data_IF_745771497513
#
_entry.id   IF_745771497513
#
_cell.length_a   1.000
_cell.length_b   1.000
_cell.length_c   1.000
_cell.angle_alpha   90.00
_cell.angle_beta   90.00
_cell.angle_gamma   90.00
#
_symmetry.space_group_name_H-M   'P 1'
#
loop_
_entity.id
_entity.type
_entity.pdbx_description
1 polymer ?
#
# COMPACT_ATOMS: atom_id res chain seq x y z
N UNK A 1 50.49 11.77 49.35
CA UNK A 1 49.70 11.80 49.05
C UNK A 1 48.70 12.01 47.83
N UNK A 2 48.30 10.98 46.51
CA UNK A 2 47.49 11.70 45.44
C UNK A 2 46.05 11.27 45.63
N UNK A 3 45.66 12.19 45.51
CA UNK A 3 44.15 12.11 45.27
C UNK A 3 43.41 11.33 44.04
N UNK A 4 42.55 10.35 44.43
CA UNK A 4 41.72 9.98 43.02
C UNK A 4 40.62 10.88 42.69
N UNK A 5 40.82 11.04 41.62
CA UNK A 5 39.70 11.78 41.02
C UNK A 5 39.05 10.41 40.11
N UNK A 6 38.03 9.79 40.56
CA UNK A 6 37.05 8.86 40.21
C UNK A 6 36.12 9.60 39.43
N UNK A 7 36.16 9.39 37.67
CA UNK A 7 35.46 10.14 36.62
C UNK A 7 34.33 9.06 36.68
N UNK A 8 32.95 9.34 37.08
CA UNK A 8 31.51 8.50 37.37
C UNK A 8 30.97 8.74 35.28
N UNK A 9 31.77 7.30 34.67
CA UNK A 9 30.98 7.01 33.58
C UNK A 9 29.63 7.00 33.43
N UNK A 10 28.83 8.13 33.12
CA UNK A 10 27.36 7.72 33.05
C UNK A 10 27.38 6.81 31.65
N UNK A 11 26.95 5.97 31.88
CA UNK A 11 25.98 5.17 30.53
C UNK A 11 25.21 5.50 29.82
N UNK A 12 25.18 5.67 28.39
CA UNK A 12 24.56 6.31 27.38
C UNK A 12 22.80 5.37 27.77
N UNK A 13 22.24 6.54 28.00
CA UNK A 13 20.53 6.47 28.10
C UNK A 13 19.82 5.59 26.78
N UNK A 14 19.01 4.51 27.38
CA UNK A 14 18.57 4.06 26.20
C UNK A 14 17.82 4.75 25.26
N UNK A 15 18.05 4.30 24.07
CA UNK A 15 17.34 4.98 22.37
C UNK A 15 15.73 4.79 22.73
N UNK A 16 15.30 5.94 22.74
CA UNK A 16 13.70 5.30 22.78
C UNK A 16 13.31 4.51 21.68
N UNK A 17 11.66 3.18 21.86
CA UNK A 17 11.49 2.23 21.19
C UNK A 17 10.64 2.87 19.68
N UNK A 18 10.45 4.11 19.67
CA UNK A 18 9.57 5.14 18.59
C UNK A 18 10.72 4.93 16.96
N UNK A 19 11.92 5.00 17.06
CA UNK A 19 12.65 4.93 16.36
C UNK A 19 13.13 3.28 15.89
N UNK A 20 13.04 2.75 16.81
CA UNK A 20 13.29 1.06 16.54
C UNK A 20 12.12 0.32 15.74
N UNK A 21 10.95 1.04 15.79
CA UNK A 21 9.62 0.41 14.96
C UNK A 21 9.76 0.97 13.34
N UNK A 22 10.39 2.36 13.38
CA UNK A 22 10.39 2.76 12.15
C UNK A 22 11.47 1.99 10.90
N UNK A 23 12.48 1.76 11.91
CA UNK A 23 13.54 0.20 11.17
C UNK A 23 13.05 -0.62 10.80
N UNK A 24 12.04 -1.43 11.12
CA UNK A 24 11.42 -2.39 11.16
C UNK A 24 10.32 -3.04 10.01
N UNK A 25 9.61 -1.52 9.51
CA UNK A 25 8.28 -1.80 8.39
C UNK A 25 9.06 -1.54 7.24
N UNK A 26 10.24 -0.68 7.04
CA UNK A 26 11.27 -0.93 6.08
C UNK A 26 11.24 -2.41 5.42
N UNK A 27 11.36 -2.92 4.29
CA UNK A 27 11.44 -3.55 3.22
C UNK A 27 12.81 -3.46 3.25
N UNK A 28 13.69 -4.46 3.41
CA UNK A 28 14.75 -4.48 3.03
C UNK A 28 15.34 -4.26 1.40
N UNK A 29 15.37 -3.59 0.69
CA UNK A 29 16.03 -3.63 -0.65
C UNK A 29 17.11 -4.05 -0.51
N UNK A 30 16.93 -5.56 -1.26
CA UNK A 30 17.43 -6.74 -1.36
C UNK A 30 19.35 -5.71 -1.89
N UNK A 31 19.92 -6.07 -1.07
CA UNK A 31 21.73 -5.88 -0.91
C UNK A 31 21.96 -7.45 -1.28
N UNK A 32 22.26 -7.41 -2.90
CA UNK A 32 22.82 -8.61 -3.45
C UNK A 32 24.32 -8.50 -2.94
N UNK A 33 24.37 -9.84 -1.95
CA UNK A 33 25.85 -9.51 -1.59
C UNK A 33 26.80 -10.26 -2.76
N UNK A 34 27.66 -9.44 -3.35
CA UNK A 34 28.26 -9.96 -3.81
C UNK A 34 29.66 -10.75 -3.36
N UNK A 35 29.87 -12.22 -3.54
CA UNK A 35 30.80 -12.34 -3.15
C UNK A 35 31.53 -12.26 -4.47
N UNK A 36 33.16 -11.59 -3.80
CA UNK A 36 34.44 -11.88 -4.67
C UNK A 36 34.96 -13.23 -4.88
N UNK A 37 34.81 -13.85 -6.44
CA UNK A 37 36.43 -14.69 -6.83
C UNK A 37 35.49 -15.81 -7.51
N UNK A 38 35.50 -15.84 -9.00
CA UNK A 38 36.64 -16.75 -9.58
C UNK A 38 36.46 -15.81 -10.98
N UNK A 39 37.63 -16.01 -11.37
CA UNK A 39 37.95 -15.70 -12.91
C UNK A 39 38.57 -17.17 -13.62
N UNK A 40 37.85 -17.58 -14.81
CA UNK A 40 38.63 -18.40 -15.77
C UNK A 40 38.14 -18.47 -17.18
N UNK A 41 38.54 -17.97 -17.56
CA UNK A 41 39.08 -18.91 -18.96
C UNK A 41 37.47 -18.75 -20.09
N UNK A 42 37.49 -18.14 -20.94
CA UNK A 42 37.56 -18.19 -22.61
C UNK A 42 36.67 -18.74 -23.74
N UNK A 43 37.00 -18.85 -24.97
CA UNK A 43 36.11 -18.27 -25.73
C UNK A 43 35.26 -19.21 -26.64
N UNK A 44 34.36 -18.78 -27.04
CA UNK A 44 33.55 -19.83 -28.22
C UNK A 44 32.29 -18.97 -29.14
N UNK A 45 33.10 -18.51 -30.12
CA UNK A 45 31.81 -17.50 -31.20
C UNK A 45 31.36 -18.75 -31.86
N UNK A 46 29.72 -18.02 -32.32
CA UNK A 46 29.15 -18.24 -33.27
C UNK A 46 27.96 -17.45 -33.99
N UNK A 47 28.69 -16.44 -35.19
CA UNK A 47 27.72 -15.93 -35.98
C UNK A 47 26.82 -16.84 -36.86
N UNK A 48 26.02 -16.05 -36.44
CA UNK A 48 24.35 -17.00 -37.70
C UNK A 48 23.77 -15.86 -37.90
N UNK A 49 23.96 -15.50 -39.57
CA UNK A 49 23.20 -14.35 -40.51
C UNK A 49 22.48 -14.28 -40.28
N UNK A 50 21.78 -12.95 -41.02
CA UNK A 50 20.53 -12.42 -41.91
C UNK A 50 20.63 -13.10 -42.90
N UNK A 51 19.15 -13.80 -43.05
CA UNK A 51 19.12 -13.38 -44.48
C UNK A 51 17.41 -12.72 -44.83
N UNK A 52 16.68 -11.57 -45.54
CA UNK A 52 15.60 -10.38 -45.42
C UNK A 52 15.45 -11.61 -47.08
N UNK A 53 13.99 -10.96 -46.72
CA UNK A 53 13.08 -10.94 -47.75
C UNK A 53 11.90 -9.97 -47.57
N UNK A 54 11.81 -9.16 -48.62
CA UNK A 54 10.60 -8.73 -48.93
C UNK A 54 9.64 -8.88 -49.72
N UNK A 55 8.59 -8.74 -49.76
CA UNK A 55 8.07 -8.40 -51.22
C UNK A 55 7.01 -7.52 -51.32
N UNK A 56 7.30 -6.85 -52.94
CA UNK A 56 7.08 -5.85 -53.32
C UNK A 56 5.59 -5.59 -53.48
N UNK A 57 5.15 -4.50 -53.92
CA UNK A 57 4.02 -3.87 -54.35
C UNK A 57 3.11 -4.27 -55.37
N UNK A 58 1.78 -4.18 -55.04
CA UNK A 58 1.29 -4.19 -56.59
C UNK A 58 -0.18 -4.40 -56.41
N UNK A 59 -0.89 -2.98 -56.62
CA UNK A 59 -1.11 -2.48 -58.18
C UNK A 59 -2.81 -2.92 -58.35
N UNK A 60 -3.51 -1.53 -58.34
CA UNK A 60 -4.93 -0.96 -59.14
C UNK A 60 -6.21 -1.50 -58.93
N UNK A 61 -6.77 -0.48 -58.47
CA UNK A 61 -8.25 -0.40 -58.60
C UNK A 61 -9.30 -0.74 -59.58
N UNK A 62 -10.26 -1.13 -60.28
CA UNK A 62 -11.12 -0.39 -60.97
C UNK A 62 -12.54 -0.05 -60.19
N UNK A 63 -12.33 1.49 -60.99
CA UNK A 63 -14.09 1.92 -60.78
C UNK A 63 -15.73 0.99 -61.08
N UNK A 64 -16.28 1.15 -60.53
CA UNK A 64 -17.50 0.22 -60.52
C UNK A 64 -18.89 1.35 -59.85
N UNK A 65 -19.66 2.07 -60.87
CA UNK A 65 -20.77 2.15 -61.00
C UNK A 65 -21.72 2.81 -59.74
N UNK A 66 -21.99 3.89 -59.73
CA UNK A 66 -23.09 4.71 -58.74
C UNK A 66 -24.24 3.71 -59.27
N UNK A 67 -25.09 2.93 -58.06
CA UNK A 67 -26.32 2.70 -58.32
C UNK A 67 -27.27 3.74 -57.75
N UNK A 68 -28.22 4.27 -57.91
CA UNK A 68 -28.66 5.21 -57.48
C UNK A 68 -30.24 4.06 -56.64
N UNK A 69 -29.64 3.80 -55.44
CA UNK A 69 -31.00 3.44 -54.61
C UNK A 69 -31.91 4.59 -53.71
N UNK A 70 -32.96 4.44 -54.16
CA UNK A 70 -34.80 5.12 -53.62
C UNK A 70 -34.60 5.58 -52.30
N UNK A 71 -34.66 5.97 -51.55
CA UNK A 71 -35.17 6.55 -49.66
C UNK A 71 -35.98 5.13 -49.68
N UNK A 72 -35.52 3.98 -48.80
CA UNK A 72 -35.99 3.40 -48.20
C UNK A 72 -36.16 4.29 -46.81
N UNK A 73 -37.57 3.67 -46.62
CA UNK A 73 -38.21 3.52 -45.02
C UNK A 73 -36.99 3.72 -43.88
N UNK A 74 -36.82 4.91 -43.15
CA UNK A 74 -35.87 5.18 -41.88
C UNK A 74 -36.76 3.63 -41.16
N UNK A 75 -35.92 2.32 -41.01
CA UNK A 75 -35.98 1.61 -40.46
C UNK A 75 -35.66 2.24 -38.45
N UNK A 76 -36.63 2.48 -38.10
CA UNK A 76 -36.34 2.38 -36.34
C UNK A 76 -35.20 1.42 -35.76
N UNK A 77 -33.95 1.86 -36.08
CA UNK A 77 -32.55 1.41 -35.12
C UNK A 77 -33.17 1.80 -33.88
N UNK A 78 -33.04 0.74 -32.79
CA UNK A 78 -33.02 1.04 -31.71
C UNK A 78 -32.41 2.31 -30.93
N UNK A 79 -33.17 3.54 -30.05
CA UNK A 79 -31.78 4.00 -29.76
C UNK A 79 -31.24 3.26 -28.70
N UNK A 80 -29.67 3.83 -28.80
CA UNK A 80 -28.95 3.43 -27.45
C UNK A 80 -29.76 3.36 -26.51
N UNK A 81 -29.56 2.24 -25.61
CA UNK A 81 -29.93 2.29 -24.43
C UNK A 81 -29.26 2.99 -23.86
N UNK A 82 -29.46 3.98 -22.70
CA UNK A 82 -28.29 4.27 -21.93
C UNK A 82 -28.33 3.54 -20.94
N UNK A 83 -26.82 3.40 -21.11
CA UNK A 83 -26.12 1.96 -20.02
C UNK A 83 -27.03 2.12 -18.48
N UNK A 84 -27.46 0.78 -18.28
CA UNK A 84 -28.05 0.97 -16.46
C UNK A 84 -27.21 1.41 -15.85
N UNK A 85 -27.58 1.94 -14.63
CA UNK A 85 -26.93 3.12 -13.43
C UNK A 85 -25.74 1.61 -12.74
N UNK A 86 -24.46 1.67 -12.54
CA UNK A 86 -23.48 0.85 -12.10
C UNK A 86 -24.10 0.61 -10.79
N UNK A 87 -24.74 -0.75 -10.29
CA UNK A 87 -24.25 -0.61 -8.84
C UNK A 87 -23.49 -0.43 -8.28
N UNK A 88 -24.02 0.03 -6.61
CA UNK A 88 -22.53 0.28 -5.81
C UNK A 88 -22.47 -0.93 -5.19
N UNK A 89 -20.79 -1.00 -5.27
CA UNK A 89 -20.39 -2.35 -4.62
C UNK A 89 -20.31 -2.65 -3.05
N UNK A 90 -21.09 -2.44 -1.94
CA UNK A 90 -20.91 -2.69 -0.64
C UNK A 90 -20.01 -3.80 -0.46
N UNK A 91 -19.76 -4.83 -1.05
CA UNK A 91 -18.76 -5.63 -0.45
C UNK A 91 -17.86 -4.79 -0.77
N UNK A 92 -17.59 -4.45 -1.37
CA UNK A 92 -16.18 -3.58 -1.63
C UNK A 92 -15.74 -2.46 -0.27
N UNK A 93 -16.87 -1.87 -0.31
CA UNK A 93 -17.11 -0.77 0.93
C UNK A 93 -16.63 -2.14 2.49
N UNK A 94 -17.01 -3.13 2.54
CA UNK A 94 -17.03 -3.63 3.61
C UNK A 94 -15.71 -4.63 4.04
N UNK A 95 -15.05 -4.59 2.51
CA UNK A 95 -14.01 -4.94 2.44
C UNK A 95 -12.88 -4.20 3.10
N UNK A 96 -12.68 -2.54 2.12
CA UNK A 96 -12.15 -1.96 2.59
C UNK A 96 -12.64 -1.78 4.45
N UNK A 97 -13.35 -1.47 4.73
CA UNK A 97 -13.55 -1.50 6.40
C UNK A 97 -12.92 -2.18 6.96
N UNK A 98 -12.93 -3.71 6.97
CA UNK A 98 -12.20 -4.39 7.71
C UNK A 98 -10.88 -5.00 6.92
N UNK A 99 -9.83 -4.33 6.56
CA UNK A 99 -8.78 -3.68 5.74
C UNK A 99 -8.35 -2.46 6.70
N UNK A 100 -8.97 -1.49 6.93
CA UNK A 100 -8.57 -0.53 7.57
C UNK A 100 -8.69 -0.83 9.07
N UNK A 101 -9.61 -1.90 10.11
CA UNK A 101 -9.56 -2.71 10.98
C UNK A 101 -8.09 -3.41 11.15
N UNK A 102 -7.91 -4.33 10.10
CA UNK A 102 -6.87 -5.32 9.71
C UNK A 102 -5.63 -4.16 10.03
N UNK A 103 -5.33 -2.80 9.51
CA UNK A 103 -4.04 -2.03 9.35
C UNK A 103 -4.03 -1.62 10.61
N UNK A 104 -5.13 -1.54 11.71
CA UNK A 104 -5.15 -0.51 13.28
C UNK A 104 -4.70 -1.65 14.03
N UNK A 105 -4.95 -3.14 13.75
CA UNK A 105 -4.66 -4.38 14.56
C UNK A 105 -3.42 -4.21 14.82
N UNK A 106 -2.92 -4.58 13.18
CA UNK A 106 -1.29 -4.96 13.31
C UNK A 106 -0.66 -3.63 13.48
N UNK A 107 -0.87 -2.45 13.97
CA UNK A 107 -0.32 -1.35 14.39
C UNK A 107 -0.19 -1.63 15.80
N UNK A 108 -1.44 -1.97 16.27
CA UNK A 108 -1.43 -1.82 17.68
C UNK A 108 -0.47 -3.38 18.29
N UNK A 109 -0.71 -4.16 17.63
CA UNK A 109 0.55 -5.50 17.60
C UNK A 109 1.66 -5.09 17.48
N UNK A 110 2.59 -4.55 16.67
CA UNK A 110 3.73 -3.27 16.29
C UNK A 110 3.94 -2.86 18.12
N UNK A 111 3.03 -1.98 18.27
CA UNK A 111 3.44 -1.23 19.70
C UNK A 111 3.99 -2.83 20.95
N UNK A 112 3.14 -3.22 21.16
CA UNK A 112 3.78 -4.62 21.99
C UNK A 112 4.69 -6.18 21.44
N UNK A 113 4.84 -6.18 20.23
CA UNK A 113 6.12 -6.63 19.60
C UNK A 113 7.42 -5.45 19.83
N UNK A 114 7.30 -4.16 19.87
CA UNK A 114 8.25 -3.03 20.22
C UNK A 114 8.47 -3.38 21.58
N UNK A 115 7.46 -3.02 22.31
CA UNK A 115 7.79 -3.64 24.27
C UNK A 115 8.56 -4.69 24.47
N UNK A 116 8.55 -5.69 23.60
CA UNK A 116 9.36 -6.75 24.30
C UNK A 116 10.50 -7.46 23.87
N UNK A 117 11.12 -6.45 22.65
CA UNK A 117 12.28 -6.55 21.34
C UNK A 117 12.09 -7.64 20.34
N UNK A 118 12.51 -7.27 19.47
CA UNK A 118 12.08 -8.36 18.31
C UNK A 118 12.75 -9.39 18.33
N UNK A 119 13.48 -9.69 18.56
CA UNK A 119 14.41 -10.75 18.90
C UNK A 119 14.04 -11.92 19.94
N UNK A 120 13.20 -11.88 20.82
CA UNK A 120 12.65 -13.05 21.62
C UNK A 120 11.98 -13.84 20.95
N UNK A 121 11.99 -14.63 20.11
CA UNK A 121 11.31 -16.22 19.67
C UNK A 121 10.74 -16.63 21.17
N UNK A 122 9.67 -16.68 21.45
CA UNK A 122 9.31 -17.71 22.26
C UNK A 122 9.04 -16.88 23.33
N UNK A 123 9.11 -15.67 23.57
CA UNK A 123 9.32 -14.37 25.09
C UNK A 123 7.89 -14.39 25.57
N UNK A 124 7.42 -13.38 26.03
CA UNK A 124 6.56 -13.33 27.08
C UNK A 124 4.97 -13.07 25.86
N UNK A 125 4.27 -12.90 27.10
CA UNK A 125 2.73 -12.96 26.15
C UNK A 125 2.39 -11.97 25.80
N UNK A 126 3.12 -10.72 25.53
CA UNK A 126 2.99 -9.83 24.96
C UNK A 126 3.49 -9.95 23.14
N UNK A 127 4.71 -10.98 23.19
CA UNK A 127 5.52 -10.87 21.67
C UNK A 127 4.20 -11.60 21.40
N UNK A 128 3.96 -12.59 21.76
CA UNK A 128 2.88 -13.84 21.03
C UNK A 128 1.16 -12.66 20.99
N UNK A 129 1.01 -11.72 21.60
CA UNK A 129 -0.39 -10.80 21.41
C UNK A 129 -0.01 -10.00 20.15
N UNK A 130 1.09 -9.66 20.29
CA UNK A 130 2.22 -8.31 18.84
C UNK A 130 2.07 -9.06 17.39
N UNK A 131 2.45 -10.76 17.43
CA UNK A 131 2.84 -11.47 16.56
C UNK A 131 1.29 -11.83 16.06
N UNK A 132 0.17 -12.57 16.82
CA UNK A 132 -0.88 -13.11 16.66
C UNK A 132 -1.66 -11.64 15.77
N UNK A 133 -1.51 -10.22 16.31
CA UNK A 133 -2.78 -9.01 15.87
C UNK A 133 -1.57 -8.83 14.13
N UNK A 134 -0.25 -8.95 14.34
CA UNK A 134 -0.08 -8.75 12.49
C UNK A 134 -0.19 -9.69 11.83
N UNK A 135 -0.35 -10.55 12.12
CA UNK A 135 -0.47 -12.05 11.30
C UNK A 135 -1.90 -11.75 10.65
N UNK A 136 -2.58 -11.51 11.09
CA UNK A 136 -4.46 -11.53 11.12
C UNK A 136 -4.52 -10.66 10.09
N UNK A 137 -3.77 -9.25 10.47
CA UNK A 137 -3.76 -7.58 9.75
C UNK A 137 -3.27 -8.22 8.09
N UNK A 138 -2.01 -8.93 8.01
CA UNK A 138 -1.62 -9.20 6.71
C UNK A 138 -1.75 -9.15 5.41
N UNK A 139 -3.41 -9.49 5.46
CA UNK A 139 -4.13 -9.37 4.29
C UNK A 139 -4.52 -7.85 3.42
N UNK A 140 -4.20 -7.21 4.72
CA UNK A 140 -4.58 -5.47 4.84
C UNK A 140 -4.21 -4.83 3.63
N UNK A 141 -3.03 -4.65 3.32
CA UNK A 141 -2.07 -3.63 2.92
C UNK A 141 -2.26 -4.71 1.36
N UNK A 142 -1.94 -5.51 0.70
CA UNK A 142 -2.13 -6.03 -0.69
C UNK A 142 -3.88 -6.21 -0.79
N UNK A 143 -5.03 -6.02 0.07
CA UNK A 143 -6.01 -6.28 -0.45
C UNK A 143 -6.56 -4.53 -0.79
N UNK A 144 -5.40 -3.74 -0.33
CA UNK A 144 -5.65 -2.12 -0.57
C UNK A 144 -5.13 -1.80 -1.89
N UNK A 145 -4.47 -2.31 -2.53
CA UNK A 145 -3.35 -2.67 -3.66
C UNK A 145 -4.47 -3.21 -4.78
N UNK A 146 -5.12 -4.20 -4.26
CA UNK A 146 -6.18 -5.11 -5.14
C UNK A 146 -7.45 -4.14 -5.76
N UNK A 147 -7.89 -3.63 -4.86
CA UNK A 147 -8.91 -2.66 -4.36
C UNK A 147 -8.81 -1.51 -5.68
N UNK A 148 -7.83 -1.21 -5.31
CA UNK A 148 -6.84 0.19 -5.91
C UNK A 148 -6.89 -0.03 -7.61
N UNK A 149 -6.51 -1.56 -7.64
CA UNK A 149 -6.15 -1.74 -9.32
C UNK A 149 -7.82 -2.66 -9.61
N UNK A 150 -8.75 -2.73 -9.05
CA UNK A 150 -9.87 -2.78 -9.51
C UNK A 150 -10.97 -1.29 -9.78
N UNK A 151 -10.69 -0.26 -8.68
CA UNK A 151 -11.19 1.29 -9.07
C UNK A 151 -10.88 1.66 -10.22
N UNK A 152 -8.85 1.53 -10.56
CA UNK A 152 -8.01 2.05 -11.49
C UNK A 152 -8.54 1.38 -13.19
N UNK A 153 -8.63 0.05 -13.13
CA UNK A 153 -8.85 -0.68 -14.53
C UNK A 153 -10.66 -1.17 -14.63
N UNK A 154 -11.46 -1.49 -13.76
CA UNK A 154 -12.66 -2.00 -14.01
C UNK A 154 -13.98 -0.92 -13.27
N UNK A 155 -13.50 -0.75 -11.97
CA UNK A 155 -14.64 -0.13 -11.38
C UNK A 155 -14.85 1.64 -12.49
N UNK A 156 -14.05 2.03 -11.64
CA UNK A 156 -14.08 3.76 -12.69
C UNK A 156 -13.11 4.34 -13.10
N UNK A 157 -12.77 3.34 -14.53
CA UNK A 157 -11.48 3.86 -15.18
C UNK A 157 -11.05 5.18 -15.62
N UNK A 158 -10.31 6.27 -15.32
CA UNK A 158 -10.13 7.28 -15.75
C UNK A 158 -10.41 7.89 -16.77
N UNK A 159 -11.09 8.97 -17.26
CA UNK A 159 -11.67 9.21 -18.90
C UNK A 159 -10.63 10.46 -19.49
N UNK A 160 -10.13 10.75 -18.56
CA UNK A 160 -8.35 11.95 -18.75
C UNK A 160 -7.64 12.06 -17.66
N UNK A 161 -6.37 12.68 -18.12
CA UNK A 161 -5.38 13.12 -17.16
C UNK A 161 -5.64 13.97 -15.85
N UNK A 162 -6.79 14.74 -16.95
CA UNK A 162 -7.23 15.59 -15.29
C UNK A 162 -7.81 15.23 -13.92
N UNK A 163 -8.72 14.01 -14.26
CA UNK A 163 -9.15 13.01 -13.23
C UNK A 163 -7.99 12.48 -12.39
N UNK A 164 -6.94 12.00 -13.35
CA UNK A 164 -6.14 11.52 -12.62
C UNK A 164 -5.49 12.00 -11.82
N UNK A 165 -4.72 13.01 -11.70
CA UNK A 165 -4.69 14.55 -11.22
C UNK A 165 -5.14 14.49 -10.13
N UNK A 166 -6.70 14.98 -10.33
CA UNK A 166 -7.50 15.13 -8.96
C UNK A 166 -7.33 14.15 -8.24
N UNK A 167 -7.11 12.79 -8.74
CA UNK A 167 -7.28 11.77 -7.55
C UNK A 167 -5.69 11.86 -6.90
N UNK A 168 -4.35 12.05 -7.43
CA UNK A 168 -3.32 12.30 -7.25
C UNK A 168 -3.44 13.73 -5.88
N UNK A 169 -3.56 14.86 -6.24
CA UNK A 169 -4.05 15.74 -5.38
C UNK A 169 -4.83 15.49 -4.11
N UNK A 170 -6.10 14.75 -4.31
CA UNK A 170 -6.83 14.01 -3.21
C UNK A 170 -6.19 13.35 -2.20
N UNK A 171 -4.89 12.33 -2.40
CA UNK A 171 -4.25 12.07 -1.43
C UNK A 171 -3.06 12.37 -0.97
N UNK A 172 -2.37 13.53 -2.33
CA UNK A 172 -0.74 13.80 -1.79
C UNK A 172 -1.10 15.34 -0.66
N UNK A 173 -2.28 15.81 -1.04
CA UNK A 173 -2.31 17.36 -0.02
C UNK A 173 -2.88 16.27 1.63
N UNK A 174 -3.44 15.40 1.91
CA UNK A 174 -3.23 15.03 2.91
C UNK A 174 -1.86 14.39 3.64
N UNK A 175 -1.52 13.58 2.63
CA UNK A 175 -0.25 13.04 3.19
C UNK A 175 0.91 14.66 2.83
N UNK A 176 0.68 15.57 2.44
CA UNK A 176 1.66 16.58 3.12
C UNK A 176 1.19 17.53 3.98
N UNK A 177 -0.14 16.96 4.53
CA UNK A 177 -0.05 17.85 5.76
C UNK A 177 -0.16 17.08 7.20
N UNK A 178 -0.13 15.62 6.95
CA UNK A 178 0.18 14.73 8.12
C UNK A 178 1.40 14.37 8.04
N UNK A 179 2.34 14.72 6.99
CA UNK A 179 3.87 14.86 7.16
C UNK A 179 4.27 16.04 8.17
N UNK A 180 3.82 16.97 7.71
CA UNK A 180 4.05 18.18 8.90
C UNK A 180 3.61 17.99 10.15
N UNK A 181 2.44 17.21 10.26
CA UNK A 181 1.43 16.82 11.68
C UNK A 181 2.71 16.08 12.31
N UNK A 182 2.86 14.57 11.67
CA UNK A 182 3.96 13.79 12.04
C UNK A 182 5.44 14.81 12.62
N UNK A 183 5.95 15.50 12.01
CA UNK A 183 7.11 16.23 11.98
C UNK A 183 7.09 16.70 13.44
N UNK A 184 6.20 17.57 13.58
CA UNK A 184 5.70 18.32 14.75
C UNK A 184 5.39 17.13 16.08
N UNK A 185 4.89 16.63 15.83
CA UNK A 185 4.54 15.12 16.70
C UNK A 185 5.56 14.78 16.85
N UNK A 186 6.74 14.45 16.05
CA UNK A 186 8.23 13.82 16.97
C UNK A 186 9.05 15.14 17.56
N UNK A 187 8.77 15.95 16.81
CA UNK A 187 9.92 16.99 17.68
C UNK A 187 9.13 17.09 18.95
N UNK A 188 7.77 17.52 19.10
CA UNK A 188 7.32 17.45 20.77
C UNK A 188 7.46 16.49 21.22
N UNK A 189 7.76 15.07 20.74
CA UNK A 189 8.15 13.54 21.64
C UNK A 189 9.48 13.68 21.82
N UNK A 190 10.12 14.57 21.45
CA UNK A 190 11.91 14.67 21.67
C UNK A 190 12.18 13.35 20.72
N UNK A 191 11.51 12.74 19.78
CA UNK A 191 11.68 11.25 18.71
C UNK A 191 13.31 12.13 17.75
N UNK A 192 12.61 13.09 17.06
CA UNK A 192 13.29 13.75 16.32
C UNK A 192 14.41 14.85 16.47
N UNK A 193 15.39 14.57 16.13
CA UNK A 193 16.98 15.24 17.29
C UNK A 193 17.41 16.54 15.89
N UNK A 194 17.13 15.75 14.13
CA UNK A 194 17.87 16.58 13.35
C UNK A 194 16.84 17.77 13.14
N UNK A 195 17.71 18.82 12.34
CA UNK A 195 17.01 20.19 11.98
C UNK A 195 15.51 19.70 11.18
N UNK A 196 14.54 20.27 11.50
CA UNK A 196 13.10 20.04 11.10
C UNK A 196 13.07 20.58 9.59
N UNK A 197 13.66 21.62 8.86
CA UNK A 197 14.34 22.15 7.22
C UNK A 197 14.94 20.65 6.99
N UNK A 198 15.41 19.50 7.39
CA UNK A 198 16.51 18.81 6.59
C UNK A 198 15.37 17.43 6.31
N UNK A 199 14.48 16.93 7.93
CA UNK A 199 13.92 16.62 7.95
C UNK A 199 12.66 16.50 6.89
N UNK A 200 12.17 17.85 6.95
CA UNK A 200 11.02 18.34 5.27
C UNK A 200 11.13 18.04 4.16
N UNK A 201 12.51 18.47 3.92
CA UNK A 201 13.33 17.89 2.30
C UNK A 201 13.19 16.32 2.46
N UNK A 202 13.99 15.36 3.53
CA UNK A 202 13.80 14.48 3.29
C UNK A 202 12.69 13.71 3.14
N UNK A 203 11.51 14.32 3.61
CA UNK A 203 10.36 13.69 3.87
C UNK A 203 9.52 13.92 2.39
N UNK A 204 9.76 15.06 1.74
CA UNK A 204 9.35 15.45 -0.24
C UNK A 204 10.01 14.05 -1.08
N UNK A 205 11.47 13.87 -0.30
CA UNK A 205 12.12 12.80 -1.35
C UNK A 205 11.43 11.12 -0.92
N UNK A 206 11.17 11.21 0.10
CA UNK A 206 10.49 10.08 0.93
C UNK A 206 11.75 9.26 1.80
N UNK A 207 13.02 9.66 1.68
CA UNK A 207 13.76 8.90 2.48
C UNK A 207 13.85 9.15 3.77
N UNK A 208 12.93 9.92 4.67
CA UNK A 208 12.97 9.62 5.88
C UNK A 208 11.17 9.68 6.00
N UNK A 209 10.57 9.07 6.63
CA UNK A 209 9.16 8.83 6.97
C UNK A 209 8.90 9.22 8.25
N UNK A 210 8.54 10.14 8.50
CA UNK A 210 7.71 10.91 10.00
C UNK A 210 7.12 9.97 11.08
N UNK A 211 6.35 9.28 9.40
CA UNK A 211 5.50 8.07 10.76
C UNK A 211 5.59 6.75 9.66
N UNK A 212 5.65 6.32 10.24
CA UNK A 212 6.61 4.59 9.38
C UNK A 212 5.47 4.12 8.58
N UNK A 213 3.82 4.42 8.71
CA UNK A 213 2.43 3.65 8.04
C UNK A 213 2.76 4.51 6.30
N UNK A 214 2.94 6.10 6.67
CA UNK A 214 3.21 6.88 5.24
C UNK A 214 4.14 6.16 4.28
N UNK A 215 4.45 5.00 4.42
CA UNK A 215 5.36 4.44 3.58
C UNK A 215 4.26 3.84 2.20
N UNK A 216 3.16 3.27 2.80
CA UNK A 216 2.11 3.10 1.83
C UNK A 216 1.71 3.80 0.63
N UNK A 217 1.36 5.17 1.45
CA UNK A 217 1.36 6.19 0.35
C UNK A 217 2.50 6.61 -1.11
N UNK A 218 3.50 6.78 -0.33
CA UNK A 218 4.51 6.92 -1.45
C UNK A 218 5.09 5.57 -2.04
N UNK A 219 4.76 4.37 -2.01
CA UNK A 219 3.99 3.75 -2.96
C UNK A 219 2.97 3.43 -3.85
N UNK A 220 1.57 3.85 -3.12
CA UNK A 220 0.71 4.00 -3.95
C UNK A 220 0.30 4.64 -5.07
N UNK A 221 0.28 5.92 -4.75
CA UNK A 221 0.55 7.04 -5.88
C UNK A 221 1.18 6.77 -6.87
N UNK A 222 2.62 6.31 -6.92
CA UNK A 222 3.26 5.79 -8.45
C UNK A 222 2.28 4.56 -9.04
N UNK A 223 1.97 3.57 -8.24
CA UNK A 223 0.91 2.25 -8.41
C UNK A 223 -0.72 3.27 -9.55
N UNK A 224 -0.70 3.93 -8.77
CA UNK A 224 -2.43 4.31 -9.02
C UNK A 224 -1.79 4.71 -10.01
N UNK A 225 -0.85 5.65 -10.56
CA UNK A 225 -0.68 6.53 -11.34
C UNK A 225 -0.43 5.70 -12.79
N UNK A 226 0.40 5.08 -12.57
CA UNK A 226 0.91 3.75 -13.93
C UNK A 226 0.03 2.80 -14.14
N UNK A 227 -1.20 2.34 -13.67
CA UNK A 227 -2.55 1.92 -13.80
C UNK A 227 -3.43 2.85 -14.35
N UNK A 228 -3.47 3.66 -14.10
CA UNK A 228 -3.91 4.91 -14.61
C UNK A 228 -3.11 5.26 -16.14
N UNK A 229 -2.02 5.54 -16.21
CA UNK A 229 -1.98 5.71 -17.22
C UNK A 229 -2.32 4.28 -18.58
N UNK A 230 -1.57 3.53 -18.01
CA UNK A 230 -1.91 2.41 -18.89
C UNK A 230 -3.54 2.24 -19.01
N UNK A 231 -4.24 2.35 -18.39
CA UNK A 231 -5.65 2.88 -18.59
C UNK A 231 -6.04 3.33 -19.89
N UNK A 232 -5.12 4.90 -20.13
CA UNK A 232 -5.92 5.54 -20.59
C UNK A 232 -5.23 5.49 -22.19
N UNK A 233 -3.94 5.09 -21.92
CA UNK A 233 -3.50 4.33 -23.24
C UNK A 233 -4.34 3.08 -23.99
N UNK A 234 -4.41 2.27 -23.42
CA UNK A 234 -5.49 1.11 -23.45
C UNK A 234 -6.78 1.90 -24.40
N UNK A 235 -7.40 3.04 -23.70
CA UNK A 235 -8.47 3.64 -24.09
C UNK A 235 -8.22 4.71 -25.10
N UNK A 236 -6.96 4.70 -25.76
CA UNK A 236 -6.38 5.51 -27.47
C UNK A 236 -6.22 7.00 -26.77
N UNK A 237 -6.09 7.21 -25.47
CA UNK A 237 -5.64 8.32 -24.88
C UNK A 237 -3.90 8.23 -25.00
N UNK A 238 -3.22 9.73 -25.39
CA UNK A 238 -2.11 9.83 -25.05
C UNK A 238 -1.38 10.80 -23.69
N UNK A 239 -1.43 10.14 -22.77
CA UNK A 239 -1.59 10.89 -21.50
C UNK A 239 -0.12 11.13 -20.99
N UNK A 240 1.08 12.20 -22.28
CA UNK A 240 2.38 12.33 -22.01
C UNK A 240 2.50 12.96 -20.76
N UNK A 241 1.87 13.98 -20.14
CA UNK A 241 2.59 14.44 -19.17
C UNK A 241 2.34 13.05 -17.49
N UNK A 242 1.66 12.14 -17.23
CA UNK A 242 1.97 11.20 -16.72
C UNK A 242 2.87 10.35 -16.78
N UNK A 243 3.32 9.69 -18.53
CA UNK A 243 4.33 9.56 -19.06
C UNK A 243 5.81 9.89 -18.55
N UNK A 244 5.48 11.60 -18.79
CA UNK A 244 6.70 11.91 -18.12
C UNK A 244 7.43 11.73 -16.87
N UNK A 245 6.01 11.71 -15.64
CA UNK A 245 6.20 12.58 -14.45
C UNK A 245 6.36 10.37 -13.78
N UNK A 246 6.09 9.31 -14.89
CA UNK A 246 7.02 7.86 -14.33
C UNK A 246 7.99 7.57 -14.66
N UNK A 247 8.32 8.30 -15.84
CA UNK A 247 9.83 8.38 -16.56
C UNK A 247 10.60 9.29 -15.54
N UNK A 248 10.35 10.27 -14.93
CA UNK A 248 11.09 11.29 -13.75
C UNK A 248 11.18 10.51 -12.26
N UNK A 249 10.21 9.73 -12.05
CA UNK A 249 10.18 9.15 -10.53
C UNK A 249 10.74 7.78 -11.31
N UNK A 250 11.00 7.11 -12.17
CA UNK A 250 11.82 6.09 -12.52
C UNK A 250 13.30 6.29 -12.20
N UNK A 251 13.53 7.33 -13.40
CA UNK A 251 15.12 7.67 -13.40
C UNK A 251 15.70 8.89 -11.81
N UNK A 252 14.67 9.08 -11.07
CA UNK A 252 15.16 9.71 -10.13
C UNK A 252 16.73 9.35 -9.07
N UNK A 253 16.11 7.99 -8.52
CA UNK A 253 16.98 7.49 -8.15
C UNK A 253 18.49 7.04 -8.33
N UNK A 254 18.67 7.00 -9.88
CA UNK A 254 20.03 7.04 -10.53
C UNK A 254 20.20 8.26 -11.02
N UNK A 255 19.69 9.15 -11.26
CA UNK A 255 19.92 10.76 -11.36
C UNK A 255 20.54 11.14 -10.33
N UNK A 256 20.20 10.66 -8.71
CA UNK A 256 20.17 11.50 -7.80
C UNK A 256 21.85 10.60 -7.10
N UNK A 257 21.94 9.10 -7.45
CA UNK A 257 23.19 8.59 -7.35
C UNK A 257 24.14 9.61 -8.15
N UNK A 258 24.18 9.80 -9.94
CA UNK A 258 24.68 9.73 -10.14
C UNK A 258 25.51 11.95 -9.75
N UNK A 259 24.58 12.10 -9.58
CA UNK A 259 24.68 14.02 -8.92
C UNK A 259 25.80 14.07 -7.55
N UNK A 260 25.15 12.65 -6.85
CA UNK A 260 26.40 13.11 -5.68
C UNK A 260 27.40 12.43 -5.68
N UNK A 261 28.00 11.16 -7.03
CA UNK A 261 28.77 10.97 -7.12
C UNK A 261 29.81 11.98 -7.68
N UNK A 262 29.42 12.77 -8.41
CA UNK A 262 29.95 13.62 -9.29
C UNK A 262 29.87 14.94 -8.65
N UNK A 263 29.13 15.58 -7.71
CA UNK A 263 29.47 16.72 -7.07
C UNK A 263 29.61 16.45 -5.49
N UNK A 264 30.18 15.42 -4.82
CA UNK A 264 30.22 14.88 -3.78
C UNK A 264 29.45 15.16 -2.55
N UNK A 265 28.32 15.92 -3.15
CA UNK A 265 27.14 16.09 -2.21
C UNK A 265 26.52 15.07 -1.79
N UNK A 266 25.92 14.77 0.23
CA UNK A 266 25.13 13.71 0.47
C UNK A 266 24.17 13.79 -0.19
N UNK A 267 23.18 13.17 -1.11
CA UNK A 267 22.05 13.40 -1.56
C UNK A 267 21.28 12.69 -0.92
N UNK A 268 19.75 13.51 -0.75
CA UNK A 268 19.01 12.62 0.13
C UNK A 268 18.05 10.93 -0.68
N UNK A 269 18.09 10.21 -0.04
CA UNK A 269 17.42 8.83 -0.64
C UNK A 269 16.42 9.08 -1.20
N UNK A 270 15.99 8.48 -2.70
CA UNK A 270 14.59 8.76 -3.49
C UNK A 270 14.15 7.39 -3.01
N UNK A 271 12.87 7.15 -2.34
CA UNK A 271 11.88 6.82 -1.72
C UNK A 271 10.48 6.37 -2.45
N UNK A 272 10.10 7.15 -3.35
CA UNK A 272 9.19 6.67 -3.93
C UNK A 272 9.87 5.88 -4.89
N UNK A 273 8.46 5.15 -5.32
CA UNK A 273 8.37 3.70 -6.05
C UNK A 273 7.51 2.89 -5.90
N UNK A 274 7.49 1.77 -6.33
CA UNK A 274 7.14 0.48 -6.27
C UNK A 274 7.72 -0.45 -6.81
N UNK A 275 7.62 -1.91 -6.02
CA UNK A 275 7.58 -3.12 -6.23
C UNK A 275 6.84 -4.04 -6.69
N UNK A 276 7.56 -4.81 -7.64
CA UNK A 276 6.79 -5.68 -8.10
C UNK A 276 5.18 -6.63 -7.69
N UNK A 277 5.31 -6.75 -6.80
CA UNK A 277 4.17 -7.49 -6.02
C UNK A 277 2.87 -6.43 -6.09
N UNK A 278 3.46 -4.97 -5.68
CA UNK A 278 1.96 -3.92 -5.53
C UNK A 278 1.17 -4.40 -6.69
N UNK A 279 1.88 -3.76 -7.73
CA UNK A 279 1.29 -3.94 -9.58
C UNK A 279 0.63 -5.62 -9.63
N UNK A 280 1.32 -6.45 -9.01
CA UNK A 280 0.56 -7.95 -9.50
C UNK A 280 -0.64 -7.75 -8.70
N UNK A 281 -0.58 -7.16 -7.13
CA UNK A 281 -1.67 -7.57 -6.52
C UNK A 281 -2.99 -6.89 -6.89
N UNK A 282 -2.38 -5.78 -7.34
CA UNK A 282 -3.22 -4.29 -8.02
C UNK A 282 -3.75 -5.07 -9.53
N UNK A 283 -3.53 -6.14 -10.45
CA UNK A 283 -4.11 -6.80 -11.11
C UNK A 283 -4.74 -8.04 -11.10
N UNK A 284 -4.26 -8.57 -9.99
CA UNK A 284 -5.28 -9.96 -9.64
C UNK A 284 -5.87 -9.28 -8.99
N UNK A 285 -6.35 -8.43 -8.15
CA UNK A 285 -7.59 -8.06 -7.55
C UNK A 285 -8.81 -7.07 -8.68
N UNK A 286 -8.21 -6.31 -10.02
CA UNK A 286 -8.90 -6.45 -11.07
C UNK A 286 -9.56 -7.24 -11.44
N UNK A 287 -8.38 -8.56 -11.75
CA UNK A 287 -9.33 -9.78 -12.01
C UNK A 287 -10.27 -10.20 -11.24
N UNK A 288 -9.92 -10.60 -10.01
CA UNK A 288 -10.94 -10.98 -8.60
C UNK A 288 -12.30 -10.42 -8.50
N UNK A 289 -12.09 -8.99 -8.52
CA UNK A 289 -13.16 -8.17 -8.54
C UNK A 289 -14.67 -7.99 -9.78
N UNK A 290 -13.56 -8.46 -10.83
CA UNK A 290 -14.34 -8.25 -12.00
C UNK A 290 -15.16 -9.64 -12.06
N UNK A 291 -14.68 -10.48 -11.31
CA UNK A 291 -15.15 -11.97 -11.50
C UNK A 291 -16.85 -12.02 -11.26
N UNK A 292 -17.95 -12.76 -12.23
CA UNK A 292 -19.38 -12.43 -12.28
C UNK A 292 -19.86 -12.90 -10.64
N UNK A 293 -20.92 -13.10 -10.77
CA UNK A 293 -21.48 -13.27 -8.86
C UNK A 293 -21.33 -14.95 -8.54
N UNK A 294 -21.72 -15.33 -10.00
CA UNK A 294 -22.45 -17.17 -9.84
C UNK A 294 -20.69 -17.69 -9.98
N UNK A 295 -19.47 -17.63 -10.26
CA UNK A 295 -18.29 -17.87 -9.83
C UNK A 295 -17.71 -18.67 -9.39
N UNK A 296 -17.90 -18.39 -8.38
CA UNK A 296 -17.29 -19.09 -6.98
C UNK A 296 -18.36 -20.15 -6.34
N UNK A 297 -19.75 -19.74 -7.26
CA UNK A 297 -20.84 -20.60 -6.48
C UNK A 297 -21.38 -20.28 -5.44
N UNK A 298 -22.15 -21.12 -4.74
CA UNK A 298 -22.70 -20.94 -3.53
C UNK A 298 -21.64 -21.60 -1.92
N UNK A 299 -20.71 -22.50 -2.20
CA UNK A 299 -20.04 -22.59 -1.33
C UNK A 299 -18.96 -21.54 -0.68
N UNK A 300 -18.85 -21.14 0.45
CA UNK A 300 -17.62 -19.85 0.91
C UNK A 300 -16.69 -20.67 1.62
N UNK A 301 -17.01 -21.34 2.27
CA UNK A 301 -15.86 -22.47 3.29
C UNK A 301 -14.71 -22.49 2.79
N UNK A 302 -14.85 -23.21 1.32
CA UNK A 302 -12.86 -23.25 0.93
C UNK A 302 -12.10 -22.46 1.12
N UNK A 303 -12.80 -20.81 0.65
CA UNK A 303 -11.78 -19.46 1.07
C UNK A 303 -11.46 -19.34 1.68
N UNK A 304 -12.70 -19.43 2.96
CA UNK A 304 -12.23 -19.25 4.49
C UNK A 304 -11.46 -19.94 4.55
N UNK A 305 -11.37 -21.25 4.81
CA UNK A 305 -10.80 -22.25 5.36
C UNK A 305 -9.16 -22.15 4.62
N UNK A 306 -8.85 -21.63 3.14
CA UNK A 306 -7.75 -21.50 2.60
C UNK A 306 -6.82 -20.12 3.29
N UNK A 307 -8.09 -18.66 3.69
CA UNK A 307 -7.70 -17.98 4.15
C UNK A 307 -7.01 -18.07 6.06
N UNK A 308 -7.84 -18.75 6.46
CA UNK A 308 -7.28 -19.27 8.10
C UNK A 308 -5.71 -20.40 7.79
N UNK A 309 -5.90 -21.45 6.75
CA UNK A 309 -4.47 -21.62 6.90
C UNK A 309 -3.27 -21.12 6.62
N UNK A 310 -3.25 -19.91 5.26
CA UNK A 310 -2.59 -19.08 5.37
C UNK A 310 -2.07 -18.57 6.63
N UNK A 311 -3.24 -17.81 7.40
CA UNK A 311 -3.22 -17.12 8.26
C UNK A 311 -2.21 -17.58 9.45
N UNK A 312 -2.22 -19.06 9.66
CA UNK A 312 -1.77 -19.79 10.35
C UNK A 312 -0.25 -19.99 10.18
N UNK A 313 0.35 -20.04 8.76
CA UNK A 313 1.35 -20.04 8.08
C UNK A 313 1.95 -19.05 7.99
N UNK A 314 0.98 -17.48 7.82
CA UNK A 314 2.01 -16.47 8.65
C UNK A 314 2.37 -16.78 9.51
N UNK A 315 1.89 -16.81 10.91
CA UNK A 315 2.51 -17.20 12.22
C UNK A 315 3.44 -17.82 12.30
N UNK A 316 2.95 -19.08 11.77
CA UNK A 316 3.88 -19.92 11.85
C UNK A 316 5.53 -19.54 11.32
N UNK A 317 5.48 -18.68 9.94
CA UNK A 317 6.77 -17.98 9.55
C UNK A 317 7.29 -17.27 10.04
N UNK A 318 6.49 -16.59 10.94
CA UNK A 318 7.01 -14.95 11.65
C UNK A 318 7.16 -15.82 12.94
N UNK A 319 7.18 -16.70 13.52
CA UNK A 319 8.06 -17.56 14.85
C UNK A 319 9.01 -18.10 14.51
N UNK A 320 8.63 -18.96 12.99
CA UNK A 320 9.86 -20.29 12.61
C UNK A 320 11.07 -19.68 12.26
N UNK A 321 10.98 -18.37 11.09
CA UNK A 321 11.69 -18.31 9.74
C UNK A 321 11.99 -16.65 10.40
N UNK A 322 11.17 -15.51 9.99
CA UNK A 322 11.66 -14.12 10.42
C UNK A 322 10.24 -13.74 11.02
N UNK A 323 10.56 -12.67 12.21
CA UNK A 323 10.08 -12.47 12.75
C UNK A 323 8.92 -11.21 11.82
N UNK A 324 8.91 -10.71 10.59
CA UNK A 324 8.26 -10.55 10.05
C UNK A 324 7.95 -10.83 8.33
N UNK A 325 6.92 -11.03 7.85
CA UNK A 325 6.74 -11.89 6.60
C UNK A 325 6.67 -10.85 5.96
N UNK A 326 7.15 -10.95 4.60
CA UNK A 326 7.34 -9.79 3.19
C UNK A 326 5.63 -10.17 2.95
N UNK A 327 5.36 -8.96 2.47
CA UNK A 327 4.47 -8.82 1.51
C UNK A 327 4.02 -9.34 0.13
N UNK A 328 5.26 -9.88 0.08
CA UNK A 328 5.30 -10.26 -1.48
C UNK A 328 5.46 -12.18 -0.97
N UNK A 329 5.33 -12.49 -0.09
CA UNK A 329 5.51 -13.16 0.38
C UNK A 329 3.86 -14.12 -0.31
N UNK A 330 4.33 -15.61 -0.48
CA UNK A 330 2.57 -16.23 -1.11
C UNK A 330 1.84 -16.78 -0.47
N UNK A 331 2.32 -17.11 1.00
CA UNK A 331 1.33 -17.37 2.13
C UNK A 331 0.20 -15.92 2.24
N UNK A 332 1.02 -14.89 2.78
CA UNK A 332 0.34 -13.65 2.22
C UNK A 332 -0.43 -13.37 0.92
N UNK A 333 -0.52 -13.73 -0.15
CA UNK A 333 -1.09 -13.68 -1.41
C UNK A 333 -2.06 -14.65 -1.13
N UNK A 334 -2.06 -15.65 -0.78
CA UNK A 334 -3.55 -16.42 -0.39
C UNK A 334 -4.26 -16.19 0.69
N UNK A 335 -3.37 -15.38 1.73
CA UNK A 335 -4.25 -15.10 2.51
C UNK A 335 -5.30 -13.59 2.41
N UNK A 336 -4.97 -12.54 1.55
CA UNK A 336 -5.31 -12.08 0.75
C UNK A 336 -6.85 -12.75 -0.05
N UNK A 337 -6.49 -13.24 -0.94
CA UNK A 337 -6.91 -13.95 -1.89
C UNK A 337 -8.07 -14.39 -1.22
N UNK A 338 -7.61 -15.62 -0.47
CA UNK A 338 -9.12 -16.33 0.70
C UNK A 338 -9.52 -15.33 1.48
N UNK A 339 -9.38 -14.23 1.62
CA UNK A 339 -10.61 -13.44 2.43
C UNK A 339 -11.33 -12.35 0.93
N UNK A 340 -10.57 -12.14 0.25
CA UNK A 340 -11.21 -11.49 -1.04
C UNK A 340 -12.34 -12.25 -1.59
N UNK A 341 -12.37 -13.82 -1.92
CA UNK A 341 -12.95 -14.42 -2.40
C UNK A 341 -14.36 -14.76 -1.19
N UNK A 342 -13.67 -14.82 -0.24
CA UNK A 342 -14.84 -15.04 1.00
C UNK A 342 -15.76 -14.21 0.81
N UNK A 343 -15.43 -12.78 0.66
CA UNK A 343 -16.14 -11.88 1.17
C UNK A 343 -16.82 -10.98 -0.51
N UNK A 344 -16.36 -11.55 -1.94
CA UNK A 344 -16.68 -11.26 -2.95
C UNK A 344 -18.27 -11.26 -3.58
N UNK A 345 -19.16 -10.11 -3.46
CA UNK A 345 -20.27 -10.01 -3.73
C UNK A 345 -21.30 -10.57 -2.75
N UNK A 346 -20.78 -10.50 -1.13
CA UNK A 346 -21.48 -10.74 0.20
C UNK A 346 -22.75 -9.44 0.01
N UNK A 347 -24.26 -9.98 0.24
CA UNK A 347 -25.30 -9.20 0.38
C UNK A 347 -24.99 -8.46 1.42
N UNK A 348 -25.10 -7.17 1.59
CA UNK A 348 -24.80 -6.52 3.24
C UNK A 348 -26.53 -5.68 2.92
N UNK A 349 -27.09 -6.45 4.35
CA UNK A 349 -28.02 -6.04 4.42
C UNK A 349 -28.39 -4.41 4.80
N UNK A 350 -29.60 -3.95 4.01
CA UNK A 350 -29.45 -2.43 3.47
C UNK A 350 -29.58 -1.65 4.70
N UNK A 351 -30.46 -2.36 5.82
CA UNK A 351 -29.95 -1.36 6.89
C UNK A 351 -28.89 -0.57 7.45
N UNK A 352 -27.65 -1.27 7.00
CA UNK A 352 -26.30 -1.42 6.95
C UNK A 352 -25.57 -0.33 6.10
N UNK A 353 -26.36 -0.43 4.93
CA UNK A 353 -25.28 -0.09 3.59
C UNK A 353 -25.26 1.78 4.01
N UNK A 354 -26.04 2.79 4.60
CA UNK A 354 -26.16 3.99 4.59
C UNK A 354 -24.80 3.93 6.26
N UNK A 355 -24.24 3.41 7.16
CA UNK A 355 -23.41 3.43 7.82
C UNK A 355 -21.96 2.72 6.94
N UNK A 356 -22.17 1.71 6.64
CA UNK A 356 -21.15 1.33 5.94
C UNK A 356 -20.32 2.07 4.89
N UNK A 357 -21.16 2.70 4.04
CA UNK A 357 -20.51 3.69 3.15
C UNK A 357 -20.11 5.14 3.97
N UNK A 358 -20.76 5.36 4.82
CA UNK A 358 -19.57 6.84 6.01
C UNK A 358 -18.41 6.07 6.29
N UNK A 359 -18.66 5.21 6.65
CA UNK A 359 -17.09 4.64 7.50
C UNK A 359 -16.45 4.42 6.44
N UNK A 360 -16.88 3.47 4.94
CA UNK A 360 -16.05 3.68 4.23
C UNK A 360 -15.11 4.67 3.39
N UNK A 361 -16.20 5.72 3.76
CA UNK A 361 -15.87 6.61 3.45
C UNK A 361 -14.91 7.95 3.85
N UNK A 362 -14.22 7.74 5.34
CA UNK A 362 -14.07 7.86 6.67
C UNK A 362 -13.03 7.21 7.01
N UNK A 363 -12.04 5.96 5.50
CA UNK A 363 -11.12 5.08 6.05
C UNK A 363 -10.06 5.83 6.00
N UNK A 364 -9.83 6.76 5.01
CA UNK A 364 -8.56 7.60 4.86
C UNK A 364 -8.36 8.05 5.66
N UNK A 365 -9.08 8.93 6.15
CA UNK A 365 -8.75 9.81 7.16
C UNK A 365 -8.43 9.10 8.47
N UNK A 366 -8.98 8.06 9.15
CA UNK A 366 -8.83 7.17 9.87
C UNK A 366 -7.38 6.34 9.79
N UNK A 367 -7.34 6.03 8.48
CA UNK A 367 -5.70 5.30 7.92
C UNK A 367 -4.36 6.37 8.75
N UNK A 368 -5.03 7.69 7.97
CA UNK A 368 -3.74 8.72 8.36
C UNK A 368 -3.47 9.64 10.14
N UNK A 369 -4.58 9.35 10.65
CA UNK A 369 -4.83 9.31 12.30
C UNK A 369 -3.94 8.38 13.21
N UNK A 370 -4.44 7.08 12.82
CA UNK A 370 -4.31 6.00 13.69
C UNK A 370 -3.28 5.91 14.65
N UNK A 371 -1.85 6.19 13.87
CA UNK A 371 -0.64 5.79 14.22
C UNK A 371 0.01 7.22 15.50
N UNK A 372 -1.14 8.52 15.41
CA UNK A 372 -0.80 9.09 16.48
C UNK A 372 -1.58 8.84 17.98
N UNK A 373 -3.36 8.23 17.44
CA UNK A 373 -3.58 7.43 18.33
C UNK A 373 -3.34 6.38 18.90
N UNK A 374 -2.09 5.36 18.61
CA UNK A 374 -2.09 4.67 19.06
C UNK A 374 -0.73 5.08 20.35
N UNK A 375 0.24 5.96 19.44
CA UNK A 375 1.21 6.66 20.24
C UNK A 375 0.60 6.79 21.51
N UNK A 376 -0.37 7.80 21.73
CA UNK A 376 -1.05 7.83 23.06
C UNK A 376 -1.76 7.23 23.68
N UNK A 377 -2.54 6.09 23.17
CA UNK A 377 -2.71 5.27 23.77
C UNK A 377 -2.27 4.08 24.52
N UNK A 378 -1.32 3.85 23.51
CA UNK A 378 -0.49 2.33 23.90
C UNK A 378 0.90 2.60 24.78
N UNK A 379 1.14 3.71 24.74
CA UNK A 379 2.64 3.84 25.56
C UNK A 379 2.34 3.71 26.60
N UNK A 380 1.70 4.22 27.77
CA UNK A 380 1.51 3.95 29.03
C UNK A 380 0.79 1.93 29.58
N UNK A 381 0.33 1.77 28.81
CA UNK A 381 0.28 0.77 28.88
C UNK A 381 0.22 -0.64 28.49
N UNK A 382 1.12 -0.52 27.25
CA UNK A 382 1.88 -1.72 26.57
C UNK A 382 3.56 -1.99 27.45
N UNK A 383 3.73 -3.21 28.29
CA UNK A 383 5.00 -3.22 28.64
C UNK A 383 5.33 -5.17 28.63
N UNK A 384 6.63 -5.17 28.81
CA UNK A 384 7.59 -6.00 28.60
C UNK A 384 6.49 -7.29 29.46
N UNK A 385 6.41 -7.09 30.58
CA UNK A 385 5.60 -8.13 31.97
C UNK A 385 4.42 -8.39 31.82
N UNK A 386 3.57 -7.83 30.83
CA UNK A 386 2.03 -8.36 30.74
C UNK A 386 1.60 -9.90 30.76
N UNK A 387 1.16 -10.09 31.34
CA UNK A 387 0.73 -11.39 31.57
C UNK A 387 -0.57 -12.27 30.45
N UNK A 388 -0.45 -13.21 29.51
CA UNK A 388 -1.00 -13.71 28.48
C UNK A 388 -2.48 -12.69 28.16
N UNK A 389 -3.26 -13.12 29.97
CA UNK A 389 -4.50 -12.76 29.31
C UNK A 389 -4.75 -11.10 29.33
N UNK A 390 -4.02 -10.09 30.39
CA UNK A 390 -3.96 -8.71 30.02
C UNK A 390 -3.25 -8.26 29.00
N UNK A 391 -2.48 -8.65 28.03
CA UNK A 391 -1.89 -8.61 26.90
C UNK A 391 -3.02 -8.95 25.52
N UNK A 392 -3.85 -10.20 26.18
CA UNK A 392 -4.92 -10.33 24.86
C UNK A 392 -5.82 -9.54 25.53
N UNK A 393 -6.71 -8.74 26.65
CA UNK A 393 -7.60 -7.73 26.71
C UNK A 393 -7.47 -6.69 26.32
N UNK A 394 -5.47 -6.44 26.07
CA UNK A 394 -5.11 -4.86 25.96
C UNK A 394 -5.32 -4.67 24.75
N UNK A 395 -5.08 -5.59 23.77
CA UNK A 395 -4.88 -5.98 22.32
C UNK A 395 -6.24 -5.49 21.84
N UNK A 396 -7.40 -5.90 21.96
CA UNK A 396 -8.27 -6.35 21.58
C UNK A 396 -9.08 -4.67 22.01
N UNK A 397 -9.07 -3.74 23.75
CA UNK A 397 -9.17 -2.67 24.31
C UNK A 397 -8.49 -1.58 23.35
N UNK A 398 -7.59 -1.64 22.66
CA UNK A 398 -6.31 -0.65 22.32
C UNK A 398 -6.71 -0.78 20.63
N UNK A 399 -6.87 -2.12 19.81
CA UNK A 399 -7.58 -1.68 18.38
C UNK A 399 -9.10 -1.43 18.40
N UNK A 400 -9.74 -1.44 19.62
CA UNK A 400 -11.33 -0.87 19.74
C UNK A 400 -11.42 0.41 19.43
N UNK A 401 -10.83 0.75 21.01
CA UNK A 401 -10.61 2.21 21.37
C UNK A 401 -9.47 3.07 20.01
N UNK A 402 -8.41 2.70 19.57
CA UNK A 402 -8.09 3.41 18.47
C UNK A 402 -9.17 3.50 16.72
N UNK A 403 -9.81 2.16 16.39
CA UNK A 403 -10.56 2.23 15.66
C UNK A 403 -11.88 3.22 16.22
N UNK A 404 -12.53 3.35 17.35
CA UNK A 404 -13.42 4.45 17.51
C UNK A 404 -12.85 5.70 16.92
N UNK A 405 -11.99 5.80 17.88
CA UNK A 405 -11.20 7.28 18.01
C UNK A 405 -10.29 7.79 16.38
N UNK A 406 -10.44 6.62 15.69
CA UNK A 406 -9.60 7.44 14.33
C UNK A 406 -10.92 7.25 13.59
N UNK A 407 -11.61 6.30 13.14
CA UNK A 407 -12.81 6.91 12.67
C UNK A 407 -13.91 8.21 13.18
N UNK A 408 -13.97 8.28 14.27
CA UNK A 408 -14.75 9.26 14.76
C UNK A 408 -14.02 10.50 14.94
N UNK A 409 -12.95 10.48 14.78
CA UNK A 409 -12.38 11.87 14.30
C UNK A 409 -12.06 12.01 12.97
N UNK A 410 -12.26 11.06 11.71
CA UNK A 410 -11.91 11.26 10.24
C UNK A 410 -13.99 11.71 10.04
N UNK A 411 -14.74 11.16 10.83
CA UNK A 411 -16.18 11.49 10.49
C UNK A 411 -16.62 13.06 10.92
N UNK A 412 -15.46 13.56 12.20
CA UNK A 412 -15.97 15.27 12.42
C UNK A 412 -15.55 15.73 11.66
N UNK A 413 -14.17 15.44 10.72
CA UNK A 413 -13.63 16.21 9.82
C UNK A 413 -14.51 15.86 8.51
N UNK A 414 -14.85 15.38 8.53
CA UNK A 414 -16.46 15.73 7.18
C UNK A 414 -17.29 16.03 7.30
N UNK A 415 -17.70 16.56 8.52
CA UNK A 415 -18.87 17.13 9.06
C UNK A 415 -18.15 18.82 9.17
N UNK A 416 -16.76 19.21 9.86
CA UNK A 416 -16.21 20.63 9.43
C UNK A 416 -15.74 20.72 7.95
N UNK A 417 -16.09 19.70 7.11
CA UNK A 417 -15.79 20.13 5.54
C UNK A 417 -13.97 20.16 5.77
N UNK A 418 -12.74 19.80 6.53
CA UNK A 418 -11.40 19.47 6.39
C UNK A 418 -10.97 17.99 5.37
N UNK A 419 -12.13 17.20 5.17
CA UNK A 419 -11.68 16.06 4.22
C UNK A 419 -10.55 16.57 3.18
N UNK A 420 -10.58 17.79 2.73
CA UNK A 420 -9.50 18.10 1.65
C UNK A 420 -8.20 17.77 2.43
N UNK A 421 -7.98 18.10 3.41
CA UNK A 421 -6.81 18.22 4.34
C UNK A 421 -6.46 17.31 5.11
N UNK A 422 -7.31 16.82 5.76
CA UNK A 422 -6.94 15.75 6.41
C UNK A 422 -7.63 14.18 6.02
N UNK A 423 -7.79 13.90 4.80
CA UNK A 423 -8.85 12.65 4.67
C UNK A 423 -9.44 12.84 4.49
#
# INVERSE_FOLDING_TARGET
MPSNDVTSGRAPAPRPAAAAVAAAVAEPSGRAEERPGDRDSGPGGTTVASTGTAPTAGSAAPAGSVVSAAPGKASDAPTPTAPAPREHRYDIDLIRMLCSCGVILGHVGSAFIAAVGRQEAGGPAAYWAGMSADAVSRFAVPMYFAIAGWAVLVGAPPRDGRRVWQRIVKIGVPLAVWTAVYLAWGRWRGTNEDPIGELALDSVFASVRPAYHLWYLYTYLPVITLLACAALVRSGRRPWGLGAGLLVLAAAPQLMGDIGEFTGWEMPRFGWGFVVYQIVYAVLGALLFALPADALGKRRAPWVVLAVLAMGGILWYQHAVHYVIPNAHLLVALFMGGVLLSLHRVRVPERLRPALGRLAAAAYGAYLVHVLVIDVLAHPFVDAGLGALRAGVLTVVLTAATIVLSFGTSLLWGRLRLRRWLG
#
